data_IF_325680344903
#
_entry.id   IF_325680344903
#
_cell.length_a   1.000
_cell.length_b   1.000
_cell.length_c   1.000
_cell.angle_alpha   90.00
_cell.angle_beta   90.00
_cell.angle_gamma   90.00
#
_symmetry.space_group_name_H-M   'P 1'
#
loop_
_entity.id
_entity.type
_entity.pdbx_description
1 polymer ?
#
# COMPACT_ATOMS: atom_id res chain seq x y z
N UNK A 1 20.23 4.47 3.20
CA UNK A 1 18.82 4.40 3.19
C UNK A 1 18.09 4.46 2.08
N UNK A 2 18.37 4.55 0.64
CA UNK A 2 17.55 4.56 -0.73
C UNK A 2 17.25 3.04 -0.98
N UNK A 3 17.84 2.12 -0.54
CA UNK A 3 17.42 0.80 -0.83
C UNK A 3 16.28 0.10 -0.52
N UNK A 4 15.73 0.66 0.49
CA UNK A 4 14.39 0.26 1.30
C UNK A 4 13.39 1.55 0.60
N UNK A 5 13.75 2.72 0.99
CA UNK A 5 12.48 4.25 0.87
C UNK A 5 12.55 4.48 -0.83
N UNK A 6 13.07 4.28 -1.78
CA UNK A 6 12.88 3.66 -3.37
C UNK A 6 12.04 2.62 -3.64
N UNK A 7 11.10 2.66 -4.71
CA UNK A 7 9.98 1.73 -4.94
C UNK A 7 10.67 0.89 -5.21
N UNK A 8 11.50 1.13 -6.88
CA UNK A 8 12.41 0.25 -7.35
C UNK A 8 13.60 -0.55 -6.63
N UNK A 9 14.01 -0.01 -5.74
CA UNK A 9 15.33 -0.56 -4.90
C UNK A 9 14.45 -1.59 -3.76
N UNK A 10 13.17 -1.11 -3.00
CA UNK A 10 13.25 -1.73 -2.34
C UNK A 10 12.06 -3.22 -3.10
N UNK A 11 11.60 -2.87 -4.46
CA UNK A 11 10.55 -3.81 -4.95
C UNK A 11 12.04 -5.25 -5.44
N UNK A 12 13.28 -4.59 -5.92
CA UNK A 12 14.24 -5.08 -6.46
C UNK A 12 14.49 -6.31 -4.95
N UNK A 13 14.88 -5.65 -4.10
CA UNK A 13 15.27 -6.51 -2.38
C UNK A 13 14.22 -7.31 -2.35
N UNK A 14 12.74 -6.94 -1.79
CA UNK A 14 11.49 -7.96 -1.51
C UNK A 14 11.72 -8.62 -2.44
N UNK A 15 11.51 -8.51 -3.78
CA UNK A 15 11.71 -9.70 -4.96
C UNK A 15 12.93 -10.68 -4.66
N UNK A 16 14.40 -10.45 -4.05
CA UNK A 16 15.40 -11.35 -3.90
C UNK A 16 14.87 -11.77 -2.50
N UNK A 17 14.55 -11.18 -1.72
CA UNK A 17 14.05 -12.28 -0.08
C UNK A 17 13.29 -13.20 -0.31
N UNK A 18 11.92 -12.94 -1.14
CA UNK A 18 11.14 -14.07 -1.19
C UNK A 18 11.50 -15.00 -2.26
N UNK A 19 12.59 -14.64 -3.32
CA UNK A 19 12.83 -16.09 -3.32
C UNK A 19 14.07 -16.81 -3.13
N UNK A 20 14.63 -16.12 -1.57
CA UNK A 20 15.76 -16.83 -0.66
C UNK A 20 14.78 -17.58 0.44
N UNK A 21 13.87 -16.88 0.79
CA UNK A 21 12.80 -16.98 2.00
C UNK A 21 11.61 -16.45 1.88
N UNK A 22 10.77 -17.70 1.27
CA UNK A 22 9.57 -17.41 0.58
C UNK A 22 8.51 -17.66 1.61
N UNK A 23 8.78 -18.62 2.71
CA UNK A 23 7.67 -17.78 3.91
C UNK A 23 7.42 -16.96 4.65
N UNK A 24 8.66 -16.39 4.74
CA UNK A 24 9.18 -15.14 5.56
C UNK A 24 8.97 -13.67 4.98
N UNK A 25 8.90 -13.58 3.54
CA UNK A 25 9.07 -12.37 2.63
C UNK A 25 7.53 -12.49 1.68
N UNK A 26 6.90 -13.59 2.28
CA UNK A 26 5.32 -13.02 1.44
C UNK A 26 4.24 -12.30 1.88
N UNK A 27 4.77 -11.15 2.18
CA UNK A 27 4.31 -9.90 3.08
C UNK A 27 4.08 -8.85 1.79
N UNK A 28 4.35 -8.86 0.52
CA UNK A 28 4.74 -7.49 -0.16
C UNK A 28 4.06 -8.28 -1.55
N UNK A 29 3.18 -7.28 -2.04
CA UNK A 29 2.44 -7.84 -3.67
C UNK A 29 3.33 -7.96 -4.31
N UNK A 30 3.74 -9.06 -5.26
CA UNK A 30 4.10 -9.09 -6.29
C UNK A 30 4.63 -8.27 -7.58
N UNK A 31 5.59 -7.12 -7.52
CA UNK A 31 5.80 -6.33 -8.12
C UNK A 31 7.36 -6.51 -9.35
N UNK A 32 6.89 -5.69 -10.25
CA UNK A 32 7.73 -6.06 -11.14
C UNK A 32 8.42 -4.08 -11.31
N UNK A 33 10.09 -3.88 -11.84
CA UNK A 33 10.62 -3.10 -12.21
C UNK A 33 10.14 -2.64 -13.71
N UNK A 34 10.10 -1.14 -14.18
CA UNK A 34 10.11 -0.90 -15.76
C UNK A 34 10.64 0.15 -15.74
N UNK A 35 11.68 -0.06 -16.81
CA UNK A 35 11.54 -1.42 -18.16
C UNK A 35 11.54 -2.58 -18.32
N UNK A 36 12.62 -2.77 -17.49
CA UNK A 36 13.23 -4.12 -16.73
C UNK A 36 12.79 -5.46 -17.44
N UNK A 37 10.80 -5.32 -16.46
CA UNK A 37 10.60 -6.54 -16.56
C UNK A 37 9.24 -6.44 -16.98
N UNK A 38 9.46 -5.62 -18.08
CA UNK A 38 7.64 -5.71 -18.96
C UNK A 38 7.49 -6.67 -20.01
N UNK A 39 8.39 -7.95 -20.23
CA UNK A 39 7.87 -8.97 -20.73
C UNK A 39 7.16 -9.39 -19.61
N UNK A 40 7.56 -9.43 -18.83
CA UNK A 40 6.60 -10.41 -17.39
C UNK A 40 5.66 -9.85 -16.99
N UNK A 41 5.76 -8.70 -17.05
CA UNK A 41 4.29 -8.13 -16.56
C UNK A 41 3.30 -8.45 -17.90
N UNK A 42 3.39 -8.57 -18.93
CA UNK A 42 2.66 -8.98 -20.26
C UNK A 42 2.38 -10.48 -20.31
N UNK A 43 3.30 -11.29 -19.40
CA UNK A 43 3.14 -12.44 -19.76
C UNK A 43 1.70 -12.84 -18.55
N UNK A 44 2.15 -11.89 -17.09
CA UNK A 44 1.45 -12.96 -15.82
C UNK A 44 0.19 -12.17 -16.19
N UNK A 45 0.16 -11.12 -16.73
CA UNK A 45 -1.18 -10.29 -17.24
C UNK A 45 -2.02 -11.19 -18.22
N UNK A 46 -1.38 -12.04 -19.63
CA UNK A 46 -1.92 -12.81 -20.13
C UNK A 46 -1.98 -13.97 -19.41
N UNK A 47 -1.84 -14.53 -18.44
CA UNK A 47 -1.90 -15.67 -17.55
C UNK A 47 -3.21 -15.93 -16.47
N UNK A 48 -3.34 -13.99 -16.21
CA UNK A 48 -3.74 -13.68 -15.15
C UNK A 48 -5.04 -12.73 -15.01
N UNK A 49 -6.12 -12.35 -16.02
CA UNK A 49 -7.13 -11.73 -16.68
C UNK A 49 -7.99 -10.97 -15.75
N UNK A 50 -8.10 -11.50 -14.96
CA UNK A 50 -8.66 -10.87 -14.01
C UNK A 50 -7.96 -9.94 -12.54
N UNK A 51 -6.77 -9.74 -13.13
CA UNK A 51 -5.71 -9.32 -11.88
C UNK A 51 -5.65 -7.70 -12.00
N UNK A 52 -5.91 -7.24 -11.09
CA UNK A 52 -5.72 -5.35 -11.39
C UNK A 52 -4.15 -5.23 -10.77
N UNK A 53 -3.25 -3.96 -11.28
CA UNK A 53 -2.33 -3.55 -11.53
C UNK A 53 -2.49 -2.23 -10.41
N UNK A 54 -1.78 -1.62 -10.29
CA UNK A 54 -1.13 -0.46 -9.68
C UNK A 54 0.24 0.21 -10.08
N UNK A 55 0.12 1.03 -11.34
CA UNK A 55 2.02 1.40 -11.77
C UNK A 55 2.23 2.93 -10.75
N UNK A 56 3.09 3.15 -10.02
CA UNK A 56 3.88 4.02 -9.36
C UNK A 56 4.81 4.49 -9.63
N UNK A 57 5.42 5.96 -10.36
CA UNK A 57 6.56 6.62 -10.36
C UNK A 57 7.60 6.20 -9.38
N UNK A 58 8.51 5.29 -9.50
CA UNK A 58 9.82 5.66 -8.54
C UNK A 58 9.91 6.17 -7.55
N UNK A 59 10.49 7.63 -8.29
CA UNK A 59 10.90 8.92 -6.99
C UNK A 59 9.43 9.92 -7.16
N UNK A 60 8.43 8.78 -7.42
CA UNK A 60 7.13 9.78 -7.26
C UNK A 60 6.64 10.12 -5.67
N UNK A 61 5.92 10.92 -5.18
CA UNK A 61 5.39 11.10 -3.89
C UNK A 61 3.87 11.54 -4.28
N UNK A 62 3.20 11.70 -2.63
CA UNK A 62 1.75 12.47 -2.81
C UNK A 62 0.46 11.61 -3.65
N UNK A 63 0.67 10.40 -4.32
CA UNK A 63 -0.34 9.79 -5.04
C UNK A 63 0.35 10.15 -6.61
N UNK A 64 0.88 11.28 -6.60
CA UNK A 64 1.42 11.57 -7.91
C UNK A 64 1.67 10.65 -9.17
N UNK A 65 1.06 10.41 -10.16
CA UNK A 65 1.74 10.09 -11.86
C UNK A 65 0.81 8.62 -10.99
N UNK A 66 0.72 7.81 -10.23
CA UNK A 66 -0.31 6.85 -9.76
C UNK A 66 -1.51 6.34 -11.19
N UNK A 67 -1.33 5.43 -11.23
CA UNK A 67 -2.75 4.96 -12.10
C UNK A 67 -3.18 3.24 -12.03
N UNK A 68 -4.18 2.90 -11.44
CA UNK A 68 -4.34 1.88 -11.54
C UNK A 68 -5.10 1.03 -13.28
N UNK A 69 -4.66 -0.10 -13.90
CA UNK A 69 -5.24 -0.31 -14.43
C UNK A 69 -5.83 -2.13 -14.73
N UNK A 70 -6.94 -2.91 -15.26
CA UNK A 70 -6.92 -4.47 -15.71
C UNK A 70 -6.37 -4.64 -16.94
N UNK A 71 -5.93 -3.53 -17.65
CA UNK A 71 -5.64 -3.94 -18.84
C UNK A 71 -4.00 -4.01 -19.39
N UNK A 72 -3.57 -5.00 -19.29
CA UNK A 72 -1.78 -4.85 -20.03
C UNK A 72 -1.44 -3.81 -21.27
N UNK A 73 -2.22 -3.39 -21.72
CA UNK A 73 -2.11 -2.83 -22.84
C UNK A 73 -1.67 -1.15 -22.37
N UNK A 74 -2.33 -0.61 -21.19
CA UNK A 74 -2.23 0.24 -20.85
C UNK A 74 -0.94 0.50 -19.90
N UNK A 75 0.00 0.28 -19.58
CA UNK A 75 0.98 -0.07 -19.02
C UNK A 75 2.30 0.10 -19.67
N UNK A 76 2.64 1.13 -19.87
CA UNK A 76 3.97 1.75 -20.98
C UNK A 76 5.11 0.96 -20.57
N UNK A 77 5.98 0.83 -21.53
CA UNK A 77 7.49 0.38 -21.34
C UNK A 77 8.52 1.45 -21.01
N UNK A 78 8.43 2.58 -20.70
CA UNK A 78 9.29 3.05 -21.34
C UNK A 78 9.37 4.74 -19.98
N UNK A 79 8.67 4.44 -19.08
CA UNK A 79 8.70 5.34 -18.24
C UNK A 79 9.26 4.49 -16.62
N UNK A 80 9.80 4.68 -15.78
CA UNK A 80 10.98 4.12 -14.66
C UNK A 80 9.62 4.02 -14.06
N UNK A 81 9.41 3.03 -13.16
CA UNK A 81 8.03 3.20 -12.94
C UNK A 81 8.11 1.56 -11.99
N UNK A 82 7.32 1.06 -10.95
CA UNK A 82 6.96 -0.01 -10.34
C UNK A 82 5.18 -0.28 -11.51
N UNK A 83 5.48 -1.59 -11.58
CA UNK A 83 4.31 -2.56 -11.71
C UNK A 83 4.05 -3.30 -10.92
N UNK A 84 2.46 -2.95 -9.79
CA UNK A 84 2.44 -3.87 -8.70
C UNK A 84 0.83 -4.52 -8.83
N UNK A 85 0.91 -5.69 -8.41
CA UNK A 85 -0.50 -6.40 -8.12
C UNK A 85 -0.96 -5.53 -7.28
N UNK A 86 -2.27 -5.21 -8.06
CA UNK A 86 -3.20 -4.51 -6.73
C UNK A 86 -4.04 -5.08 -6.05
N UNK A 87 -3.62 -5.14 -4.36
CA UNK A 87 -4.68 -5.43 -3.45
C UNK A 87 -6.20 -4.86 -3.10
N UNK A 88 -6.69 -5.76 -4.50
CA UNK A 88 -8.41 -5.68 -4.80
C UNK A 88 -9.21 -6.24 -3.17
N UNK A 89 -8.81 -6.97 -2.44
CA UNK A 89 -10.04 -6.93 -1.44
C UNK A 89 -9.00 -6.32 0.24
N UNK A 90 -8.85 -5.18 -0.04
CA UNK A 90 -8.36 -4.54 1.55
C UNK A 90 -9.40 -4.92 2.49
N UNK A 91 -8.96 -4.77 3.61
CA UNK A 91 -9.80 -5.02 4.76
C UNK A 91 -10.29 -3.87 4.97
N UNK A 92 -11.60 -3.03 5.31
CA UNK A 92 -12.49 -2.04 5.33
C UNK A 92 -13.39 -1.68 6.48
N UNK A 93 -13.17 -0.69 6.91
CA UNK A 93 -13.76 0.30 8.08
C UNK A 93 -15.10 0.85 6.98
N UNK A 94 -16.46 0.69 7.99
CA UNK A 94 -17.31 1.41 7.37
C UNK A 94 -17.61 1.37 6.17
N UNK A 95 -17.31 0.64 5.26
CA UNK A 95 -16.95 0.37 3.63
C UNK A 95 -15.99 1.26 2.88
N UNK A 96 -14.85 1.62 3.83
CA UNK A 96 -13.77 2.57 3.43
C UNK A 96 -12.27 1.90 3.28
N UNK A 97 -11.44 2.09 2.21
CA UNK A 97 -10.59 1.49 2.14
C UNK A 97 -9.32 2.38 3.23
N UNK A 98 -8.57 1.67 3.36
CA UNK A 98 -7.26 2.73 4.30
C UNK A 98 -5.96 1.94 4.44
N UNK A 99 -4.90 2.79 5.16
CA UNK A 99 -3.90 2.53 4.97
C UNK A 99 -3.40 3.11 6.25
N UNK A 100 -2.02 2.02 6.92
CA UNK A 100 -1.69 2.57 7.90
C UNK A 100 -0.43 3.48 7.93
N UNK A 101 -0.14 4.23 8.73
CA UNK A 101 1.06 5.06 8.49
C UNK A 101 1.87 4.47 10.04
N UNK A 102 2.89 4.08 9.93
CA UNK A 102 3.58 3.27 11.61
C UNK A 102 5.01 4.60 11.05
N UNK A 103 5.19 4.61 12.53
CA UNK A 103 6.76 5.30 12.36
C UNK A 103 7.67 5.06 13.11
N UNK A 104 8.80 4.47 11.94
CA UNK A 104 9.98 3.63 12.89
C UNK A 104 11.37 4.83 13.25
N UNK A 105 12.12 4.61 13.98
CA UNK A 105 13.50 5.26 14.42
C UNK A 105 14.10 4.21 14.39
N UNK A 106 15.47 4.72 13.34
CA UNK A 106 16.68 3.67 13.30
C UNK A 106 17.57 4.47 13.75
N UNK A 107 18.28 3.88 14.74
CA UNK A 107 19.10 5.11 15.60
C UNK A 107 20.83 4.32 16.01
N UNK A 108 20.81 2.86 15.10
CA UNK A 108 22.27 2.06 14.88
C UNK A 108 21.69 1.27 13.60
N UNK A 109 22.93 1.27 12.96
CA UNK A 109 22.77 0.18 11.45
C UNK A 109 23.73 -0.94 12.24
N UNK A 110 25.04 -0.87 13.29
CA UNK A 110 25.59 -1.87 13.53
C UNK A 110 26.28 -0.88 15.23
N UNK A 111 25.38 -2.08 16.27
CA UNK A 111 24.23 -2.97 15.40
C UNK A 111 23.17 -2.73 15.42
N UNK A 112 21.94 -3.34 14.57
CA UNK A 112 21.25 -2.94 14.17
C UNK A 112 20.01 -2.43 15.29
N UNK A 113 19.72 -1.00 15.29
CA UNK A 113 18.30 -0.97 16.31
C UNK A 113 17.70 0.06 15.75
N UNK A 114 16.17 -0.50 16.24
CA UNK A 114 14.96 0.00 15.66
C UNK A 114 13.61 0.18 16.84
N UNK A 115 13.08 1.29 16.60
CA UNK A 115 11.90 1.77 17.71
C UNK A 115 10.95 1.80 16.78
N UNK A 116 9.63 0.89 17.12
CA UNK A 116 8.65 1.41 16.77
C UNK A 116 7.62 2.36 17.22
N UNK A 117 7.36 3.76 16.86
CA UNK A 117 6.56 4.53 17.72
C UNK A 117 5.15 3.72 18.17
N UNK A 118 4.80 4.00 18.86
CA UNK A 118 3.26 3.27 19.82
C UNK A 118 2.30 3.72 19.27
N UNK A 119 2.07 5.04 18.45
CA UNK A 119 1.27 5.73 17.62
C UNK A 119 0.90 6.13 16.13
N UNK A 120 0.39 6.39 15.38
CA UNK A 120 0.15 6.47 13.92
C UNK A 120 -0.42 7.31 13.35
N UNK A 121 -0.68 6.89 12.08
CA UNK A 121 -1.79 7.57 11.02
C UNK A 121 -2.58 6.58 10.48
N UNK A 122 -3.78 6.84 10.75
CA UNK A 122 -4.79 5.61 9.62
C UNK A 122 -5.43 6.53 8.93
N UNK A 123 -5.19 6.39 7.41
CA UNK A 123 -5.21 7.33 6.58
C UNK A 123 -6.87 6.70 5.44
N UNK A 124 -7.74 7.29 5.45
CA UNK A 124 -9.29 7.13 5.04
C UNK A 124 -9.06 7.48 3.32
N UNK A 125 -9.82 6.55 2.44
CA UNK A 125 -10.27 7.00 1.22
C UNK A 125 -12.13 7.68 1.69
N UNK A 126 -11.93 8.81 0.82
CA UNK A 126 -13.47 9.23 1.31
C UNK A 126 -15.08 8.94 0.37
N UNK A 127 -14.60 8.34 -0.46
CA UNK A 127 -15.92 7.12 -1.37
C UNK A 127 -15.65 5.92 -0.83
N UNK A 128 -16.49 5.06 -0.35
CA UNK A 128 -16.87 3.76 -0.06
C UNK A 128 -16.40 2.58 -1.51
N UNK A 129 -15.62 1.62 -0.69
CA UNK A 129 -14.84 0.83 -1.48
C UNK A 129 -15.31 0.02 -2.11
N UNK A 130 -15.13 0.00 -3.96
CA UNK A 130 -15.44 -1.14 -4.92
C UNK A 130 -14.69 -1.91 -4.89
N UNK A 131 -14.72 -3.30 -5.26
CA UNK A 131 -13.58 -3.85 -5.92
C UNK A 131 -13.41 -3.22 -7.52
N UNK A 132 -11.86 -3.17 -7.92
CA UNK A 132 -11.70 -2.70 -8.96
C UNK A 132 -12.70 -3.11 -10.12
N UNK A 133 -13.03 -2.83 -11.41
CA UNK A 133 -13.42 -2.75 -12.58
C UNK A 133 -13.48 -1.56 -13.53
N UNK A 134 -13.42 -2.02 -14.79
CA UNK A 134 -12.89 -1.20 -15.81
C UNK A 134 -14.00 0.31 -15.39
N UNK A 135 -14.71 0.51 -14.71
CA UNK A 135 -15.88 1.73 -14.65
C UNK A 135 -15.06 2.60 -13.68
N UNK A 136 -14.51 2.22 -12.47
CA UNK A 136 -14.07 2.60 -11.26
C UNK A 136 -12.36 3.02 -11.07
N UNK A 137 -11.61 2.23 -11.68
CA UNK A 137 -9.71 2.05 -11.40
C UNK A 137 -9.67 3.68 -11.69
N UNK A 138 -10.14 4.21 -12.37
CA UNK A 138 -9.98 6.17 -12.65
C UNK A 138 -10.33 6.46 -11.27
N UNK A 139 -10.93 6.15 -10.32
CA UNK A 139 -11.95 7.04 -8.92
C UNK A 139 -10.29 6.84 -8.18
N UNK A 140 -9.64 7.98 -7.89
CA UNK A 140 -8.35 8.17 -7.25
C UNK A 140 -8.97 8.12 -6.01
N UNK A 141 -10.09 8.62 -5.64
CA UNK A 141 -10.48 9.09 -4.21
C UNK A 141 -10.98 7.15 -3.53
N UNK A 142 -11.48 6.65 -4.14
CA UNK A 142 -11.69 5.36 -3.68
C UNK A 142 -10.46 4.72 -3.61
N UNK A 143 -9.35 4.70 -4.44
CA UNK A 143 -8.48 3.80 -4.44
C UNK A 143 -7.16 4.02 -3.57
N UNK A 144 -7.17 5.68 -3.19
CA UNK A 144 -5.82 5.94 -3.36
C UNK A 144 -5.77 6.91 -1.89
N UNK A 145 -5.43 5.79 -0.54
CA UNK A 145 -5.90 6.80 0.97
C UNK A 145 -4.47 8.19 1.12
N UNK A 146 -4.12 8.27 -0.10
CA UNK A 146 -2.85 9.57 0.31
C UNK A 146 -4.01 11.00 0.27
N UNK A 147 -2.99 11.42 1.68
CA UNK A 147 -3.85 12.72 2.20
C UNK A 147 -3.87 13.99 1.11
N UNK A 148 -2.45 14.09 0.07
CA UNK A 148 -2.08 14.90 -0.87
C UNK A 148 -3.67 14.79 -2.17
N UNK A 149 -4.33 13.55 -2.38
CA UNK A 149 -4.83 13.14 -2.92
C UNK A 149 -6.22 13.60 -2.23
N UNK A 150 -6.55 12.93 -0.77
CA UNK A 150 -8.08 12.96 -0.46
C UNK A 150 -8.38 14.75 0.30
N UNK A 151 -7.83 15.04 0.00
CA UNK A 151 -7.88 16.43 0.80
C UNK A 151 -8.83 17.29 -0.31
N UNK A 152 -8.60 17.18 -1.49
CA UNK A 152 -9.74 17.73 -2.78
C UNK A 152 -10.60 17.25 -2.80
N UNK A 153 -10.83 16.22 -2.50
CA UNK A 153 -12.29 15.56 -1.94
C UNK A 153 -13.19 16.30 -1.45
N UNK A 154 -14.71 16.54 -1.80
CA UNK A 154 -15.60 17.25 -0.99
C UNK A 154 -16.05 16.31 0.08
N UNK A 155 -15.67 14.96 0.17
CA UNK A 155 -16.30 14.13 1.70
C UNK A 155 -14.97 14.14 2.50
N UNK A 156 -13.76 15.40 2.16
CA UNK A 156 -12.74 14.90 3.04
C UNK A 156 -13.57 15.69 4.71
N UNK A 157 -13.24 14.82 5.73
CA UNK A 157 -13.52 15.58 6.74
C UNK A 157 -12.17 15.39 7.84
N UNK A 158 -12.20 16.68 7.95
CA UNK A 158 -10.49 16.69 8.80
C UNK A 158 -10.42 16.63 10.56
N UNK A 159 -11.60 17.08 11.17
CA UNK A 159 -11.57 17.65 12.74
C UNK A 159 -12.81 16.73 13.15
N UNK A 160 -12.27 15.13 12.80
CA UNK A 160 -13.09 14.33 13.77
C UNK A 160 -12.25 13.42 14.33
N UNK A 161 -11.83 13.11 14.86
CA UNK A 161 -10.38 11.80 15.88
C UNK A 161 -11.41 11.00 15.62
N UNK A 162 -12.57 10.37 15.72
CA UNK A 162 -13.38 9.06 15.61
C UNK A 162 -13.75 8.70 14.32
N UNK A 163 -14.66 9.53 13.76
CA UNK A 163 -15.13 9.94 12.38
C UNK A 163 -14.01 10.14 11.05
N UNK A 164 -13.29 11.21 11.47
CA UNK A 164 -12.61 11.48 10.51
C UNK A 164 -11.41 10.35 9.10
N UNK A 165 -11.48 11.19 8.26
CA UNK A 165 -10.72 10.43 7.03
C UNK A 165 -9.40 10.21 7.00
N UNK A 166 -8.39 10.72 8.48
CA UNK A 166 -7.42 10.81 9.11
C UNK A 166 -8.01 10.50 10.51
N UNK A 167 -7.34 8.96 11.26
CA UNK A 167 -7.54 8.88 12.60
C UNK A 167 -6.39 8.59 13.31
N UNK A 168 -5.97 8.35 14.51
CA UNK A 168 -4.97 7.73 15.05
C UNK A 168 -4.88 6.04 15.08
N UNK A 169 -3.80 5.65 15.54
CA UNK A 169 -3.77 4.19 15.34
C UNK A 169 -4.11 3.66 16.98
N UNK A 170 -4.27 4.67 17.85
CA UNK A 170 -4.81 4.31 19.19
C UNK A 170 -6.10 4.29 19.02
N UNK A 171 -6.94 4.80 17.93
CA UNK A 171 -8.80 5.18 17.96
C UNK A 171 -8.86 3.73 16.91
N UNK A 172 -7.98 3.55 15.84
CA UNK A 172 -8.31 2.20 15.26
C UNK A 172 -8.41 0.68 16.17
N UNK A 173 -7.39 0.56 17.10
CA UNK A 173 -7.44 -0.65 18.01
C UNK A 173 -8.00 0.07 19.03
N UNK A 174 -8.74 0.99 19.40
CA UNK A 174 -10.19 0.69 20.19
C UNK A 174 -11.96 0.14 19.48
N UNK A 175 -11.30 0.61 18.11
CA UNK A 175 -12.42 0.02 16.90
C UNK A 175 -12.40 -1.24 17.10
N UNK A 176 -10.97 -1.49 16.88
CA UNK A 176 -10.91 -2.98 16.60
C UNK A 176 -11.45 -4.17 17.77
N UNK A 177 -11.24 -3.30 19.18
CA UNK A 177 -11.31 -3.93 20.09
C UNK A 177 -13.07 -4.31 20.47
N UNK A 178 -13.49 -3.22 20.39
CA UNK A 178 -15.15 -3.63 20.45
C UNK A 178 -15.99 -3.88 19.08
N UNK A 179 -15.42 -4.21 17.92
CA UNK A 179 -15.71 -5.06 17.02
C UNK A 179 -15.04 -6.73 16.92
N UNK A 180 -14.43 -7.17 18.18
CA UNK A 180 -13.83 -8.22 18.79
C UNK A 180 -12.94 -8.87 18.08
N UNK A 181 -12.19 -7.79 17.17
CA UNK A 181 -10.58 -8.15 16.88
C UNK A 181 -9.42 -7.75 17.69
N UNK A 182 -8.52 -9.18 17.83
CA UNK A 182 -7.49 -9.28 18.33
C UNK A 182 -6.29 -8.37 18.22
N UNK A 183 -5.99 -6.90 19.18
CA UNK A 183 -5.45 -6.31 18.44
C UNK A 183 -3.84 -6.10 18.77
N UNK A 184 -3.54 -7.50 19.41
CA UNK A 184 -1.75 -7.74 19.95
C UNK A 184 -1.52 -8.54 18.65
N UNK A 185 -2.23 -9.28 18.25
CA UNK A 185 -2.05 -10.36 17.35
C UNK A 185 -1.76 -9.52 15.71
N UNK A 186 -2.82 -8.87 15.43
CA UNK A 186 -2.85 -7.59 14.44
C UNK A 186 -1.75 -6.86 14.06
N UNK A 187 -1.03 -6.30 15.55
CA UNK A 187 0.24 -5.31 15.22
C UNK A 187 1.59 -6.17 15.74
N UNK A 188 1.07 -7.54 16.31
CA UNK A 188 2.60 -8.63 16.04
C UNK A 188 2.85 -9.14 15.29
N UNK A 189 1.90 -9.26 14.12
CA UNK A 189 2.26 -9.66 12.58
C UNK A 189 2.64 -8.44 11.84
N UNK A 190 2.61 -7.14 12.69
CA UNK A 190 3.35 -6.19 11.59
C UNK A 190 4.85 -5.40 12.27
N UNK A 191 5.14 -6.10 13.68
CA UNK A 191 6.14 -5.62 14.28
C UNK A 191 6.90 -7.15 13.89
N UNK A 192 6.64 -8.51 13.48
CA UNK A 192 7.54 -9.36 13.71
C UNK A 192 8.64 -9.31 12.01
N UNK A 193 7.70 -8.65 11.33
CA UNK A 193 8.18 -8.43 10.00
C UNK A 193 9.65 -7.07 9.86
N UNK A 194 9.82 -6.77 11.15
CA UNK A 194 11.10 -5.89 11.70
C UNK A 194 12.24 -6.92 12.54
N UNK A 195 12.31 -8.04 12.24
CA UNK A 195 13.34 -8.94 12.65
C UNK A 195 14.03 -9.86 11.45
#
# INVERSE_FOLDING_TARGET
MSEICRKDSLARNLNRMIRLFPKDYNIFPKTWCLPSDWNDIQNYAKKHKSKTFIIKPDNGCQGRGIYITKNAKDIRPVENMICQVYISKPFLIDGYKFDLRIYVLLTSCDPLRLFVFKDGLVRFTTCSYIEPNQRNVHDMYMHLTNYAVQKHSEGYIRDNEEGGTKRRITTLNRWFKDNGYDVKKNFDGAIYLGC
#
